data_IF_126458573122
#
_entry.id   IF_126458573122
#
_cell.length_a   1.000
_cell.length_b   1.000
_cell.length_c   1.000
_cell.angle_alpha   90.00
_cell.angle_beta   90.00
_cell.angle_gamma   90.00
#
_symmetry.space_group_name_H-M   'P 1'
#
loop_
_entity.id
_entity.type
_entity.pdbx_description
1 polymer ?
#
# COMPACT_ATOMS: atom_id res chain seq x y z
N UNK A 1 2.90 -31.77 -65.05
CA UNK A 1 2.22 -31.38 -64.15
C UNK A 1 1.95 -31.87 -63.22
N UNK A 2 1.86 -33.32 -63.06
CA UNK A 2 1.78 -33.69 -61.15
C UNK A 2 2.94 -34.09 -60.34
N UNK A 3 4.01 -33.46 -60.63
CA UNK A 3 4.95 -32.87 -59.40
C UNK A 3 4.95 -31.72 -59.30
N UNK A 4 4.26 -30.83 -59.73
CA UNK A 4 3.74 -29.65 -59.23
C UNK A 4 2.08 -29.58 -57.90
N UNK A 5 1.40 -30.64 -58.49
CA UNK A 5 0.49 -30.24 -58.05
C UNK A 5 0.76 -31.48 -56.58
N UNK A 6 1.29 -32.28 -56.80
CA UNK A 6 1.47 -33.18 -55.38
C UNK A 6 2.58 -32.41 -54.59
N UNK A 7 3.08 -31.51 -54.88
CA UNK A 7 4.52 -30.08 -54.17
C UNK A 7 3.14 -29.44 -53.39
N UNK A 8 2.33 -28.94 -53.96
CA UNK A 8 1.40 -28.12 -53.86
C UNK A 8 -0.05 -28.50 -52.87
N UNK A 9 -0.10 -29.95 -52.81
CA UNK A 9 -0.79 -30.68 -51.78
C UNK A 9 -0.20 -30.82 -50.67
N UNK A 10 0.96 -30.86 -50.58
CA UNK A 10 2.26 -31.92 -49.45
C UNK A 10 2.08 -30.22 -48.66
N UNK A 11 3.00 -28.83 -49.20
CA UNK A 11 2.75 -28.03 -48.83
C UNK A 11 1.56 -26.79 -48.19
N UNK A 12 0.35 -27.20 -48.81
CA UNK A 12 -1.25 -27.56 -48.36
C UNK A 12 -1.39 -28.20 -46.90
N UNK A 13 -0.82 -29.15 -46.88
CA UNK A 13 -1.02 -30.18 -45.96
C UNK A 13 -0.31 -29.55 -44.94
N UNK A 14 0.96 -29.50 -44.76
CA UNK A 14 1.70 -28.56 -44.09
C UNK A 14 1.27 -27.45 -42.98
N UNK A 15 0.90 -26.75 -43.92
CA UNK A 15 -0.07 -25.48 -43.49
C UNK A 15 -1.09 -25.58 -42.63
N UNK A 16 -1.84 -26.92 -43.12
CA UNK A 16 -3.18 -27.12 -42.38
C UNK A 16 -2.39 -27.46 -40.91
N UNK A 17 -1.60 -28.92 -40.62
CA UNK A 17 -1.48 -28.93 -39.80
C UNK A 17 -0.73 -28.08 -38.91
N UNK A 18 0.44 -27.40 -39.31
CA UNK A 18 0.83 -26.53 -38.44
C UNK A 18 0.00 -25.07 -37.68
N UNK A 19 -1.50 -24.57 -38.34
CA UNK A 19 -2.14 -24.03 -38.24
C UNK A 19 -2.90 -24.31 -36.85
N UNK A 20 -3.08 -26.21 -36.99
CA UNK A 20 -4.15 -26.70 -36.03
C UNK A 20 -3.16 -27.01 -34.63
N UNK A 21 -1.72 -27.21 -34.81
CA UNK A 21 -0.68 -27.31 -33.85
C UNK A 21 -0.58 -26.10 -32.76
N UNK A 22 -0.52 -24.90 -33.49
CA UNK A 22 -0.59 -23.89 -32.96
C UNK A 22 -1.70 -23.23 -32.45
N UNK A 23 -3.17 -23.35 -32.92
CA UNK A 23 -4.40 -23.30 -32.07
C UNK A 23 -4.38 -24.03 -31.09
N UNK A 24 -4.08 -25.08 -30.75
CA UNK A 24 -4.08 -25.99 -29.56
C UNK A 24 -3.21 -25.91 -28.64
N UNK A 25 -2.10 -25.72 -29.12
CA UNK A 25 -1.40 -24.94 -28.14
C UNK A 25 -1.86 -23.64 -27.58
N UNK A 26 -1.78 -22.61 -28.20
CA UNK A 26 -2.64 -21.49 -27.39
C UNK A 26 -3.97 -21.66 -26.31
N UNK A 27 -5.05 -22.73 -27.32
CA UNK A 27 -5.84 -22.92 -26.30
C UNK A 27 -5.74 -23.47 -25.10
N UNK A 28 -4.66 -24.68 -24.49
CA UNK A 28 -4.45 -25.21 -23.80
C UNK A 28 -3.40 -23.94 -22.72
N UNK A 29 -2.90 -23.45 -23.27
CA UNK A 29 -1.68 -22.24 -22.85
C UNK A 29 -3.26 -21.11 -22.18
N UNK A 30 -4.60 -20.31 -22.86
CA UNK A 30 -5.40 -19.76 -22.38
C UNK A 30 -5.93 -20.14 -20.88
N UNK A 31 -6.53 -21.74 -21.59
CA UNK A 31 -6.96 -22.67 -20.10
C UNK A 31 -6.65 -22.81 -18.74
N UNK A 32 -5.15 -23.29 -19.09
CA UNK A 32 -3.60 -23.27 -18.04
C UNK A 32 -3.83 -21.77 -17.54
N UNK A 33 -3.52 -20.59 -18.27
CA UNK A 33 -3.47 -19.04 -17.30
C UNK A 33 -5.01 -18.82 -16.89
N UNK A 34 -6.08 -19.60 -17.25
CA UNK A 34 -7.40 -19.05 -16.80
C UNK A 34 -7.91 -19.91 -15.45
N UNK A 35 -7.30 -21.32 -15.39
CA UNK A 35 -6.99 -22.15 -14.20
C UNK A 35 -6.62 -21.62 -13.23
N UNK A 36 -5.24 -20.70 -12.97
CA UNK A 36 -4.29 -20.31 -12.50
C UNK A 36 -4.84 -19.49 -11.93
N UNK A 37 -5.86 -18.22 -12.73
CA UNK A 37 -6.33 -17.07 -12.31
C UNK A 37 -7.88 -18.11 -11.20
N UNK A 38 -8.14 -18.68 -11.18
CA UNK A 38 -9.28 -19.06 -10.86
C UNK A 38 -8.91 -19.46 -9.34
N UNK A 39 -7.42 -20.64 -9.56
CA UNK A 39 -6.98 -20.99 -7.98
C UNK A 39 -6.80 -19.96 -7.27
N UNK A 40 -6.23 -18.89 -7.46
CA UNK A 40 -5.58 -17.42 -7.42
C UNK A 40 -7.36 -16.85 -6.57
N UNK A 41 -8.46 -16.75 -7.06
CA UNK A 41 -9.38 -16.70 -6.52
C UNK A 41 -10.22 -17.06 -5.54
N UNK A 42 -10.08 -18.69 -5.34
CA UNK A 42 -10.42 -19.79 -4.37
C UNK A 42 -9.48 -19.20 -2.84
N UNK A 43 -9.18 -17.98 -2.78
CA UNK A 43 -8.19 -18.17 -1.44
C UNK A 43 -8.82 -17.99 0.03
N UNK A 44 -8.89 -18.87 0.22
CA UNK A 44 -9.07 -19.11 1.69
C UNK A 44 -10.17 -18.59 2.84
N UNK A 45 -11.53 -18.72 2.94
CA UNK A 45 -12.24 -17.71 3.24
C UNK A 45 -12.05 -17.56 5.09
N UNK A 46 -11.45 -18.40 5.46
CA UNK A 46 -11.01 -18.58 7.14
C UNK A 46 -10.20 -17.40 7.41
N UNK A 47 -9.30 -17.14 6.67
CA UNK A 47 -8.30 -16.49 6.98
C UNK A 47 -8.28 -14.63 6.78
N UNK A 48 -9.69 -14.78 5.89
CA UNK A 48 -10.42 -13.07 5.88
C UNK A 48 -10.77 -12.93 6.71
N UNK A 49 -11.49 -13.87 7.62
CA UNK A 49 -12.25 -13.39 8.68
C UNK A 49 -11.44 -13.47 9.85
N UNK A 50 -10.92 -14.06 10.08
CA UNK A 50 -9.90 -13.79 11.32
C UNK A 50 -8.70 -12.54 10.99
N UNK A 51 -8.65 -12.62 9.45
CA UNK A 51 -8.10 -11.00 9.22
C UNK A 51 -8.86 -10.29 10.08
N UNK A 52 -9.67 -10.02 9.06
CA UNK A 52 -10.78 -8.79 9.10
C UNK A 52 -10.75 -9.05 11.12
N UNK A 53 -11.39 -9.75 11.81
CA UNK A 53 -11.46 -9.93 13.14
C UNK A 53 -10.14 -9.34 13.68
N UNK A 54 -9.20 -9.80 13.35
CA UNK A 54 -7.87 -9.17 14.23
C UNK A 54 -7.91 -7.18 13.99
N UNK A 55 -8.63 -6.90 12.72
CA UNK A 55 -8.32 -5.67 12.43
C UNK A 55 -9.03 -4.86 12.91
N UNK A 56 -10.71 -5.27 13.25
CA UNK A 56 -11.83 -4.73 14.26
C UNK A 56 -11.19 -4.65 15.59
N UNK A 57 -10.83 -5.50 15.90
CA UNK A 57 -9.99 -5.87 17.52
C UNK A 57 -9.27 -4.45 17.52
N UNK A 58 -8.07 -4.50 17.04
CA UNK A 58 -7.01 -3.64 16.79
C UNK A 58 -7.70 -2.06 16.92
N UNK A 59 -8.58 -2.00 15.76
CA UNK A 59 -9.18 -0.52 15.74
C UNK A 59 -10.03 -0.08 16.71
N UNK A 60 -10.54 -1.41 17.50
CA UNK A 60 -11.17 -0.52 18.72
C UNK A 60 -10.39 -0.18 20.19
N UNK A 61 -9.42 -0.80 20.14
CA UNK A 61 -8.55 -0.55 21.01
C UNK A 61 -7.62 0.81 20.49
N UNK A 62 -7.57 0.90 19.49
CA UNK A 62 -7.16 1.84 19.15
C UNK A 62 -7.92 3.40 19.68
N UNK A 63 -9.27 3.16 18.89
CA UNK A 63 -9.88 3.53 19.16
C UNK A 63 -10.27 4.56 20.34
N UNK A 64 -9.58 3.29 22.08
CA UNK A 64 -10.48 3.98 22.92
C UNK A 64 -8.88 4.96 23.73
N UNK A 65 -7.95 4.49 23.18
CA UNK A 65 -6.76 5.54 23.65
C UNK A 65 -6.11 6.62 23.46
N UNK A 66 -6.39 7.55 24.45
CA UNK A 66 -6.28 8.94 24.05
C UNK A 66 -4.57 9.06 22.94
N UNK A 67 -4.37 10.28 22.65
CA UNK A 67 -2.88 10.09 21.74
C UNK A 67 -1.81 10.82 22.91
N UNK A 68 -0.86 9.62 22.11
CA UNK A 68 0.56 9.70 23.43
C UNK A 68 1.42 10.97 22.80
N UNK A 69 1.75 11.92 23.70
CA UNK A 69 2.79 13.10 23.58
C UNK A 69 4.08 12.29 24.03
N UNK A 70 4.87 12.65 22.69
CA UNK A 70 6.55 12.13 22.43
C UNK A 70 7.04 12.87 22.63
N UNK A 71 8.64 12.89 23.16
CA UNK A 71 9.68 13.57 23.62
C UNK A 71 10.24 13.80 21.98
N UNK A 72 11.18 14.99 21.93
CA UNK A 72 11.64 14.99 20.14
C UNK A 72 12.40 13.82 19.37
N UNK A 73 13.18 13.98 20.40
CA UNK A 73 13.92 11.99 20.44
C UNK A 73 13.49 10.94 19.65
N UNK A 74 12.36 10.67 20.66
CA UNK A 74 11.43 9.50 19.18
C UNK A 74 11.05 10.25 18.50
N UNK A 75 10.91 11.27 18.17
CA UNK A 75 10.14 11.78 16.83
C UNK A 75 11.28 11.83 15.64
N UNK A 76 12.67 12.07 16.16
CA UNK A 76 13.73 11.83 15.56
C UNK A 76 14.13 10.46 15.10
N UNK A 77 13.54 9.74 15.93
CA UNK A 77 14.17 7.93 15.78
C UNK A 77 13.13 7.27 14.86
N UNK A 78 11.99 7.57 15.39
CA UNK A 78 10.56 7.46 14.26
C UNK A 78 10.79 8.21 13.21
N UNK A 79 11.66 9.32 12.34
CA UNK A 79 11.75 9.74 11.20
C UNK A 79 13.11 9.01 10.51
N UNK A 80 13.83 8.46 11.18
CA UNK A 80 15.26 7.57 10.83
C UNK A 80 16.18 8.51 10.85
N UNK A 81 16.07 10.12 11.86
CA UNK A 81 16.94 10.88 11.80
C UNK A 81 16.06 11.66 10.61
N UNK A 82 15.29 12.09 10.28
CA UNK A 82 14.69 12.81 9.28
C UNK A 82 15.31 12.37 8.22
N UNK A 83 15.76 11.39 7.71
CA UNK A 83 15.90 10.71 6.35
C UNK A 83 15.43 11.45 5.30
N UNK A 84 16.09 11.07 3.71
CA UNK A 84 15.30 12.13 2.87
C UNK A 84 14.79 10.78 1.88
N UNK A 85 15.20 9.68 2.62
CA UNK A 85 14.71 8.11 1.78
C UNK A 85 13.30 7.75 2.65
N UNK A 86 13.18 8.42 3.50
CA UNK A 86 12.13 7.77 4.10
C UNK A 86 10.61 8.96 3.86
N UNK A 87 10.71 10.34 3.14
CA UNK A 87 9.80 10.99 2.96
C UNK A 87 9.07 10.83 1.60
N UNK A 88 7.56 10.53 2.21
CA UNK A 88 6.77 10.36 1.52
C UNK A 88 5.82 11.31 1.13
N UNK A 89 6.00 12.53 1.64
CA UNK A 89 5.06 13.82 0.90
C UNK A 89 5.76 15.12 1.23
N UNK A 90 5.89 15.95 0.71
CA UNK A 90 6.34 17.55 1.15
C UNK A 90 5.34 18.61 0.84
N UNK A 91 4.83 19.09 2.04
CA UNK A 91 3.81 20.19 1.83
C UNK A 91 4.69 21.68 2.10
N UNK A 92 4.19 22.31 1.70
CA UNK A 92 4.69 24.01 1.93
C UNK A 92 4.87 24.47 3.46
N UNK A 93 3.88 23.52 4.04
CA UNK A 93 4.21 23.69 5.87
C UNK A 93 4.85 22.55 6.33
N UNK A 94 5.31 21.34 5.97
CA UNK A 94 5.84 20.32 6.90
C UNK A 94 5.71 19.14 5.55
N UNK A 95 7.05 18.47 6.12
CA UNK A 95 7.36 17.15 5.49
C UNK A 95 6.83 15.78 5.85
N UNK A 96 6.17 15.04 5.30
CA UNK A 96 5.85 13.61 5.72
C UNK A 96 6.32 12.31 5.86
N UNK A 97 6.87 11.92 7.04
CA UNK A 97 7.88 10.60 6.93
C UNK A 97 7.27 9.58 7.28
N UNK A 98 7.99 8.22 6.29
CA UNK A 98 7.33 6.52 6.46
C UNK A 98 8.27 6.33 7.68
N UNK A 99 7.37 5.86 8.51
CA UNK A 99 7.77 5.18 10.00
C UNK A 99 7.32 3.73 10.38
N UNK A 100 7.67 3.25 10.95
CA UNK A 100 7.24 1.54 11.54
C UNK A 100 7.66 1.39 12.70
N UNK A 101 5.78 0.64 13.64
CA UNK A 101 5.76 0.66 14.68
C UNK A 101 6.34 -0.89 14.97
N UNK A 102 6.56 -1.11 16.61
CA UNK A 102 7.08 -2.36 16.76
C UNK A 102 6.78 -3.19 16.23
N UNK A 103 5.40 -3.16 15.46
CA UNK A 103 4.97 -4.23 15.27
C UNK A 103 5.23 -4.64 13.39
N UNK A 104 5.70 -3.64 13.17
CA UNK A 104 6.22 -3.68 11.53
C UNK A 104 4.98 -2.56 10.90
N UNK A 105 3.52 -2.63 11.56
CA UNK A 105 2.88 -1.31 10.70
C UNK A 105 3.38 0.23 10.57
N UNK A 106 3.35 -0.13 9.13
CA UNK A 106 3.54 1.36 8.52
C UNK A 106 2.69 2.60 9.33
N UNK A 107 3.71 3.56 9.51
CA UNK A 107 3.14 5.32 9.92
C UNK A 107 3.85 5.98 9.39
N UNK A 108 2.63 6.99 9.74
CA UNK A 108 3.24 8.29 9.05
C UNK A 108 3.35 9.64 9.84
N UNK A 109 4.83 10.24 9.81
CA UNK A 109 4.92 11.54 11.06
C UNK A 109 5.23 12.55 10.45
N UNK A 110 4.51 13.39 10.51
CA UNK A 110 3.98 14.81 10.39
C UNK A 110 4.43 15.50 10.53
N UNK A 111 5.85 16.21 9.97
CA UNK A 111 7.15 17.30 10.63
C UNK A 111 6.90 18.46 10.32
N UNK A 112 6.56 19.84 10.86
CA UNK A 112 5.99 21.20 10.72
C UNK A 112 7.41 21.91 10.53
N UNK A 113 7.46 22.50 9.61
CA UNK A 113 8.78 23.12 9.69
C UNK A 113 8.47 24.32 9.95
N UNK A 114 9.98 25.29 11.06
CA UNK A 114 9.56 26.18 12.31
C UNK A 114 9.63 27.97 11.67
N UNK A 115 9.67 27.60 10.69
CA UNK A 115 9.84 29.07 9.59
C UNK A 115 8.14 29.73 9.31
N UNK A 116 7.96 30.26 10.42
CA UNK A 116 6.06 30.65 10.39
C UNK A 116 6.21 31.45 12.28
N UNK A 117 6.79 30.80 12.93
CA UNK A 117 6.77 31.96 14.32
C UNK A 117 5.82 31.21 14.90
N UNK A 118 4.97 32.14 15.68
CA UNK A 118 4.00 31.88 16.47
C UNK A 118 2.62 31.21 15.53
N UNK A 119 2.28 32.18 14.60
CA UNK A 119 0.86 31.70 13.39
C UNK A 119 1.15 30.42 13.08
N UNK A 120 2.15 29.82 13.04
CA UNK A 120 2.03 28.87 12.58
C UNK A 120 2.08 27.01 13.68
N UNK A 121 2.97 27.72 14.41
CA UNK A 121 2.55 27.01 16.35
C UNK A 121 1.07 27.16 16.28
N UNK A 122 0.45 27.84 16.18
CA UNK A 122 -1.04 28.15 16.37
C UNK A 122 -1.77 27.44 15.45
N UNK A 123 -1.71 26.93 14.06
CA UNK A 123 -2.22 26.21 12.96
C UNK A 123 -1.97 24.80 13.60
N UNK A 124 -0.56 24.47 13.82
CA UNK A 124 -0.63 23.44 14.32
C UNK A 124 -0.80 22.70 15.48
N UNK A 125 -1.39 23.52 16.35
CA UNK A 125 -1.95 23.41 17.63
C UNK A 125 -3.89 22.82 17.26
N UNK A 126 -4.60 23.98 16.07
CA UNK A 126 -5.22 23.76 16.20
C UNK A 126 -6.21 22.50 15.25
N UNK A 127 -4.65 21.85 14.32
CA UNK A 127 -4.67 20.90 13.72
C UNK A 127 -4.92 19.65 14.54
N UNK A 128 -4.10 19.38 15.32
CA UNK A 128 -3.92 18.51 16.72
C UNK A 128 -5.13 18.50 17.40
N UNK A 129 -5.85 19.74 17.90
CA UNK A 129 -7.25 19.81 19.00
C UNK A 129 -7.81 19.22 18.12
N UNK A 130 -8.19 19.45 16.96
CA UNK A 130 -8.83 18.71 15.55
C UNK A 130 -8.98 17.33 15.82
N UNK A 131 -8.06 16.95 15.16
CA UNK A 131 -7.22 15.23 15.46
C UNK A 131 -7.37 14.30 16.48
N UNK A 132 -7.33 15.55 17.92
CA UNK A 132 -7.58 14.73 19.14
C UNK A 132 -9.30 14.56 19.49
N UNK A 133 -10.31 14.80 18.47
CA UNK A 133 -11.62 15.23 18.80
C UNK A 133 -12.05 13.96 17.92
N UNK A 134 -11.85 13.86 16.81
CA UNK A 134 -12.08 13.23 15.01
C UNK A 134 -11.41 12.08 15.55
N UNK A 135 -12.40 11.05 15.56
CA UNK A 135 -12.31 9.69 15.38
C UNK A 135 -13.29 8.77 14.33
N UNK A 136 -12.70 8.33 13.39
CA UNK A 136 -14.06 7.93 12.46
C UNK A 136 -12.92 6.99 11.28
N UNK A 137 -13.79 5.70 10.38
CA UNK A 137 -12.86 4.92 9.46
C UNK A 137 -12.04 5.65 8.56
N UNK A 138 -12.87 7.12 8.02
CA UNK A 138 -12.40 7.32 6.62
C UNK A 138 -11.64 8.92 7.22
N UNK A 139 -10.95 9.11 8.28
CA UNK A 139 -10.50 10.14 9.16
C UNK A 139 -9.22 9.61 9.28
N UNK A 140 -7.89 10.26 9.00
CA UNK A 140 -6.47 9.81 9.56
C UNK A 140 -6.64 9.99 11.21
N UNK A 141 -6.19 8.22 11.33
CA UNK A 141 -6.22 8.39 13.30
C UNK A 141 -5.24 9.29 13.54
N UNK A 142 -5.05 10.25 15.11
CA UNK A 142 -3.40 10.50 15.55
C UNK A 142 -3.38 9.46 16.79
N UNK A 143 -2.16 8.80 16.38
CA UNK A 143 -1.53 7.58 17.28
C UNK A 143 -1.28 8.67 18.61
N UNK A 144 -0.32 9.50 18.13
CA UNK A 144 0.81 10.51 19.10
C UNK A 144 1.37 11.71 18.62
N UNK A 145 1.98 12.25 19.38
CA UNK A 145 2.05 13.63 18.92
C UNK A 145 3.09 14.53 19.65
N UNK A 146 3.83 15.57 18.99
CA UNK A 146 5.25 16.27 20.22
C UNK A 146 4.66 17.72 19.67
N UNK A 147 4.44 18.29 20.82
CA UNK A 147 5.00 19.88 21.19
C UNK A 147 5.80 20.31 21.49
N UNK A 148 6.88 19.59 21.34
CA UNK A 148 8.00 19.95 22.32
C UNK A 148 9.26 20.44 20.99
N UNK A 149 9.88 21.60 21.53
CA UNK A 149 10.52 22.72 20.74
C UNK A 149 11.92 22.22 21.27
N UNK A 150 12.71 21.54 20.52
CA UNK A 150 13.90 21.77 21.40
C UNK A 150 14.84 22.89 21.11
N UNK A 151 15.03 23.77 22.21
CA UNK A 151 15.38 24.80 22.53
C UNK A 151 16.83 24.79 21.48
#
# INVERSE_FOLDING_TARGET
MEVAVALALLFLCVLLLASGAIAFLLIRHCLAALHRRRSSADADPTRRREHQQRVVIKEAQQQQQAPRRLAWREVEALTGGFDEAAVVGRGGSSTVYLARLLDGSPVAVKVHRWCGGERRLRAFRQELDLLRRLRHPNIVALLAYSDDHDR
#
